data_IF_368814986484
#
_entry.id   IF_368814986484
#
_cell.length_a   1.000
_cell.length_b   1.000
_cell.length_c   1.000
_cell.angle_alpha   90.00
_cell.angle_beta   90.00
_cell.angle_gamma   90.00
#
_symmetry.space_group_name_H-M   'P 1'
#
loop_
_entity.id
_entity.type
_entity.pdbx_description
1 polymer ?
#
# COMPACT_ATOMS: atom_id res chain seq x y z
N UNK A 1 10.44 14.26 -60.24
CA UNK A 1 10.39 14.13 -58.75
C UNK A 1 9.30 13.24 -58.36
N UNK A 2 9.67 12.46 -57.72
CA UNK A 2 8.49 11.26 -57.13
C UNK A 2 7.56 11.23 -56.23
N UNK A 3 6.49 10.10 -56.89
CA UNK A 3 5.44 10.53 -56.04
C UNK A 3 5.47 10.11 -54.61
N UNK A 4 6.30 9.58 -54.19
CA UNK A 4 6.94 8.78 -53.09
C UNK A 4 7.40 10.06 -51.96
N UNK A 5 8.10 11.29 -51.98
CA UNK A 5 8.30 12.23 -51.08
C UNK A 5 7.37 12.86 -50.55
N UNK A 6 6.40 12.55 -50.65
CA UNK A 6 5.09 13.56 -49.92
C UNK A 6 4.42 12.49 -49.24
N UNK A 7 4.01 11.03 -49.73
CA UNK A 7 3.12 10.52 -49.17
C UNK A 7 3.54 10.06 -47.66
N UNK A 8 5.06 9.46 -47.74
CA UNK A 8 5.82 8.36 -46.92
C UNK A 8 5.75 9.41 -45.60
N UNK A 9 6.37 10.66 -45.37
CA UNK A 9 6.25 11.39 -44.02
C UNK A 9 4.59 11.33 -43.41
N UNK A 10 3.54 11.26 -44.24
CA UNK A 10 2.14 11.17 -43.57
C UNK A 10 2.02 10.11 -42.94
N UNK A 11 2.24 8.73 -43.67
CA UNK A 11 2.57 7.54 -43.54
C UNK A 11 2.75 7.62 -42.22
N UNK A 12 4.33 7.82 -42.02
CA UNK A 12 5.30 8.29 -40.26
C UNK A 12 4.49 8.60 -39.78
N UNK A 13 3.96 9.80 -39.61
CA UNK A 13 3.21 10.46 -38.42
C UNK A 13 2.14 10.02 -38.54
N UNK A 14 0.97 9.04 -39.34
CA UNK A 14 -0.32 8.59 -38.90
C UNK A 14 0.56 7.18 -38.04
N UNK A 15 1.57 6.77 -38.32
CA UNK A 15 2.07 5.37 -37.63
C UNK A 15 2.23 5.67 -35.65
N UNK A 16 2.98 7.15 -35.69
CA UNK A 16 3.52 7.22 -34.80
C UNK A 16 2.66 7.88 -33.90
N UNK A 17 1.36 8.28 -34.05
CA UNK A 17 0.19 9.06 -33.40
C UNK A 17 -0.49 7.84 -33.04
N UNK A 18 -0.49 6.92 -33.46
CA UNK A 18 -0.84 5.67 -33.17
C UNK A 18 -0.10 5.08 -31.89
N UNK A 19 1.22 4.82 -31.91
CA UNK A 19 1.97 4.52 -30.84
C UNK A 19 1.88 5.11 -29.66
N UNK A 20 1.90 6.71 -29.77
CA UNK A 20 1.88 7.35 -28.42
C UNK A 20 0.64 7.01 -28.34
N UNK A 21 -0.66 7.53 -28.74
CA UNK A 21 -1.78 7.22 -27.86
C UNK A 21 -1.62 5.44 -27.66
N UNK A 22 -1.47 4.39 -28.01
CA UNK A 22 -1.27 3.52 -27.27
C UNK A 22 -0.46 3.57 -26.17
N UNK A 23 0.80 4.02 -26.15
CA UNK A 23 1.68 3.97 -24.96
C UNK A 23 1.06 5.06 -23.52
N UNK A 24 0.29 6.22 -24.26
CA UNK A 24 -0.50 7.00 -23.46
C UNK A 24 -1.35 6.47 -22.32
N UNK A 25 -2.03 5.60 -22.76
CA UNK A 25 -3.10 4.73 -22.63
C UNK A 25 -2.87 3.96 -21.65
N UNK A 26 -1.84 2.84 -21.99
CA UNK A 26 -1.21 1.86 -21.07
C UNK A 26 -0.90 3.07 -19.72
N UNK A 27 -0.29 3.41 -19.93
CA UNK A 27 0.70 4.41 -18.76
C UNK A 27 -0.43 4.63 -17.93
N UNK A 28 -1.30 5.51 -18.52
CA UNK A 28 -2.63 5.95 -17.73
C UNK A 28 -3.46 5.02 -16.95
N UNK A 29 -3.38 3.66 -17.21
CA UNK A 29 -4.03 2.51 -16.72
C UNK A 29 -3.35 1.95 -15.52
N UNK A 30 -2.23 2.11 -15.96
CA UNK A 30 -1.70 1.58 -14.32
C UNK A 30 -1.47 2.75 -12.81
N UNK A 31 -1.49 3.98 -13.72
CA UNK A 31 -1.54 4.77 -12.54
C UNK A 31 -2.70 4.24 -11.46
N UNK A 32 -4.46 4.24 -11.76
CA UNK A 32 -5.26 3.73 -11.06
C UNK A 32 -5.29 2.71 -9.92
N UNK A 33 -4.93 1.91 -10.27
CA UNK A 33 -4.71 0.68 -8.95
C UNK A 33 -3.53 1.01 -7.83
N UNK A 34 -2.44 1.91 -8.43
CA UNK A 34 -1.54 1.85 -6.99
C UNK A 34 -2.06 2.72 -6.06
N UNK A 35 -3.12 3.41 -6.18
CA UNK A 35 -3.75 4.77 -5.34
C UNK A 35 -4.19 3.76 -4.12
N UNK A 36 -5.20 3.10 -4.62
CA UNK A 36 -6.25 2.40 -3.82
C UNK A 36 -5.76 1.34 -3.06
N UNK A 37 -4.49 1.15 -3.02
CA UNK A 37 -3.50 -0.06 -2.19
C UNK A 37 -2.91 1.08 -0.65
N UNK A 38 -2.41 2.42 -1.46
CA UNK A 38 -2.02 3.11 -0.21
C UNK A 38 -2.74 3.57 0.84
N UNK A 39 -4.02 3.45 0.56
CA UNK A 39 -5.25 3.65 1.96
C UNK A 39 -5.35 2.90 2.41
N UNK A 40 -4.56 1.55 2.82
CA UNK A 40 -5.36 0.45 3.53
C UNK A 40 -3.81 0.51 4.58
N UNK A 41 -4.06 1.47 5.72
CA UNK A 41 -3.53 1.29 6.91
C UNK A 41 -3.21 0.26 7.11
N UNK A 42 -2.30 -0.38 8.09
CA UNK A 42 -2.78 -1.85 8.89
C UNK A 42 -3.60 -1.12 9.98
N UNK A 43 -4.38 -1.78 10.67
CA UNK A 43 -5.27 -1.24 11.47
C UNK A 43 -4.70 -2.04 12.72
N UNK A 44 -3.88 -1.39 13.03
CA UNK A 44 -2.69 -2.16 14.34
C UNK A 44 -4.64 -2.18 15.40
N UNK A 45 -5.14 -2.91 15.53
CA UNK A 45 -5.52 -3.29 16.53
C UNK A 45 -4.81 -2.91 18.40
N UNK A 46 -5.30 -2.07 18.74
CA UNK A 46 -4.37 -1.96 19.79
C UNK A 46 -5.21 -2.39 21.63
N UNK A 47 -4.97 -2.60 22.26
CA UNK A 47 -5.63 -3.06 23.75
C UNK A 47 -5.03 -2.71 24.82
N UNK A 48 -5.60 -1.78 25.71
CA UNK A 48 -5.34 -1.43 26.99
C UNK A 48 -5.58 -2.51 27.88
N UNK A 49 -4.88 -3.06 28.63
CA UNK A 49 -4.37 -3.89 29.77
C UNK A 49 -3.77 -2.75 31.04
N UNK A 50 -4.81 -3.77 32.05
CA UNK A 50 -4.14 -3.27 33.68
C UNK A 50 -3.59 -3.94 34.28
N UNK A 51 -2.47 -4.02 34.50
CA UNK A 51 -1.27 -4.82 35.45
C UNK A 51 -2.34 -5.25 37.15
N UNK A 52 -2.91 -5.85 37.25
CA UNK A 52 -3.23 -6.67 38.60
C UNK A 52 -1.94 -6.29 39.59
N UNK A 53 -1.22 -6.32 39.28
CA UNK A 53 0.39 -6.34 40.38
C UNK A 53 0.74 -4.75 40.96
N UNK A 54 0.88 -4.16 39.96
CA UNK A 54 0.85 -2.29 40.16
C UNK A 54 -0.19 -1.64 39.94
N UNK A 55 -0.99 -2.22 39.66
CA UNK A 55 -1.93 -1.21 39.37
C UNK A 55 -2.28 -0.70 38.16
N UNK A 56 -1.35 -0.33 37.17
CA UNK A 56 -0.78 0.49 36.09
C UNK A 56 -1.55 0.16 34.64
N UNK A 57 -1.71 0.94 33.86
CA UNK A 57 -2.46 0.75 32.65
C UNK A 57 -1.56 1.21 31.46
N UNK A 58 -1.22 -0.01 30.70
CA UNK A 58 -0.82 0.51 29.42
C UNK A 58 -1.43 -0.61 28.36
N UNK A 59 -0.97 0.40 27.19
CA UNK A 59 -1.14 -0.24 25.73
C UNK A 59 -0.50 -1.00 25.12
N UNK A 60 -0.99 -2.49 24.56
CA UNK A 60 0.00 -3.06 23.53
C UNK A 60 -0.67 -3.41 22.51
N UNK A 61 0.16 -4.38 21.52
CA UNK A 61 -0.65 -4.69 19.93
C UNK A 61 -1.50 -5.79 20.43
N UNK A 62 -2.73 -6.01 19.39
CA UNK A 62 -3.34 -6.95 19.94
C UNK A 62 -2.30 -8.22 19.03
N UNK A 63 -2.53 -9.19 20.06
CA UNK A 63 -1.44 -10.73 19.54
C UNK A 63 -2.91 -11.78 19.67
N UNK A 64 -2.61 -12.73 18.84
CA UNK A 64 -3.34 -14.19 18.87
C UNK A 64 -3.22 -14.68 20.09
N UNK A 65 -4.68 -14.92 20.86
CA UNK A 65 -4.52 -15.36 22.61
C UNK A 65 -4.40 -16.92 22.39
N UNK A 66 -3.69 -17.38 23.44
CA UNK A 66 -3.18 -17.07 24.78
C UNK A 66 -1.79 -16.57 24.35
N UNK A 67 -1.36 -15.16 24.77
CA UNK A 67 -0.15 -14.78 24.93
C UNK A 67 0.54 -14.37 25.96
N UNK A 68 1.54 -14.27 26.12
CA UNK A 68 2.75 -13.54 26.99
C UNK A 68 2.88 -12.24 26.92
N UNK A 69 2.33 -11.28 28.15
CA UNK A 69 3.04 -10.05 28.35
C UNK A 69 4.03 -9.91 29.45
N UNK A 70 4.50 -8.92 29.11
CA UNK A 70 5.60 -8.42 30.88
C UNK A 70 5.12 -6.71 30.85
N UNK A 71 4.52 -6.72 31.94
CA UNK A 71 4.45 -5.17 32.55
C UNK A 71 5.27 -4.15 32.50
N UNK A 72 5.44 -3.13 31.46
CA UNK A 72 6.52 -2.47 31.71
C UNK A 72 7.11 -1.53 33.07
N UNK A 73 6.15 -1.99 33.56
CA UNK A 73 6.05 -0.94 35.29
C UNK A 73 6.38 -1.77 36.73
N UNK A 74 6.24 -2.86 36.32
CA UNK A 74 7.02 -3.80 37.29
C UNK A 74 7.44 -4.99 37.07
N UNK A 75 7.92 -5.29 35.73
CA UNK A 75 8.27 -6.61 35.15
C UNK A 75 7.55 -7.69 35.35
N UNK A 76 6.73 -8.05 35.92
CA UNK A 76 6.00 -9.05 35.92
C UNK A 76 5.17 -9.76 34.92
N UNK A 77 5.83 -11.06 34.39
CA UNK A 77 4.88 -11.71 33.52
C UNK A 77 3.25 -12.20 33.88
N UNK A 78 2.64 -11.66 33.23
CA UNK A 78 0.99 -12.65 32.90
C UNK A 78 0.59 -13.10 31.30
N UNK A 79 -0.05 -13.60 31.47
CA UNK A 79 -0.64 -14.43 30.26
C UNK A 79 -2.05 -14.23 30.21
N UNK A 80 -2.08 -13.48 28.99
CA UNK A 80 -3.78 -12.91 28.77
C UNK A 80 -4.57 -14.10 27.75
N UNK A 81 -5.42 -15.02 28.14
CA UNK A 81 -6.87 -15.89 28.05
C UNK A 81 -7.28 -15.50 27.27
#
# INVERSE_FOLDING_TARGET
MNEYDIIIPYLVGAVSAVVTAVVVKVISSKAEKQYEYRLIEPVFKTITLRCPNCNRTFTTGEKTRPFKLRCPYCEIEGTIK
#
